data_IF_860943103806
#
_entry.id   IF_860943103806
#
_cell.length_a   1.000
_cell.length_b   1.000
_cell.length_c   1.000
_cell.angle_alpha   90.00
_cell.angle_beta   90.00
_cell.angle_gamma   90.00
#
_symmetry.space_group_name_H-M   'P 1'
#
loop_
_entity.id
_entity.type
_entity.pdbx_description
1 polymer ?
#
# COMPACT_ATOMS: atom_id res chain seq x y z
N UNK A 1 77.23 -28.93 35.43
CA UNK A 1 77.40 -27.30 36.31
C UNK A 1 77.87 -26.55 34.98
N UNK A 2 77.13 -26.08 34.07
CA UNK A 2 77.48 -24.61 33.95
C UNK A 2 76.53 -24.12 32.88
N UNK A 3 76.24 -23.14 33.06
CA UNK A 3 75.22 -22.45 32.15
C UNK A 3 76.12 -20.75 31.30
N UNK A 4 75.70 -20.73 30.30
CA UNK A 4 75.71 -19.58 29.85
C UNK A 4 75.37 -19.11 28.74
N UNK A 5 74.29 -18.35 28.61
CA UNK A 5 74.21 -17.09 28.06
C UNK A 5 74.35 -16.36 26.62
N UNK A 6 72.96 -15.56 26.70
CA UNK A 6 72.91 -15.29 25.36
C UNK A 6 73.75 -14.26 24.65
N UNK A 7 73.75 -14.66 23.04
CA UNK A 7 74.10 -13.80 21.69
C UNK A 7 72.54 -13.38 21.06
N UNK A 8 71.86 -12.55 21.24
CA UNK A 8 70.93 -12.31 19.63
C UNK A 8 71.87 -11.67 18.58
N UNK A 9 71.50 -12.26 17.53
CA UNK A 9 71.47 -11.89 16.04
C UNK A 9 70.24 -11.88 15.10
N UNK A 10 69.92 -10.07 14.95
CA UNK A 10 69.08 -10.57 13.56
C UNK A 10 69.16 -10.49 12.51
N UNK A 11 68.58 -11.42 11.54
CA UNK A 11 68.89 -11.59 10.18
C UNK A 11 67.41 -11.65 9.49
N UNK A 12 66.81 -10.20 8.99
CA UNK A 12 66.05 -10.40 8.49
C UNK A 12 65.98 -11.31 7.42
N UNK A 13 65.25 -12.11 6.57
CA UNK A 13 64.81 -12.81 5.45
C UNK A 13 63.80 -12.01 4.63
N UNK A 14 64.20 -11.74 3.98
CA UNK A 14 63.43 -11.10 2.58
C UNK A 14 62.24 -12.05 1.86
N UNK A 15 60.93 -12.14 2.30
CA UNK A 15 60.06 -12.84 1.23
C UNK A 15 59.65 -12.26 0.24
N UNK A 16 60.12 -13.03 -1.08
CA UNK A 16 59.45 -12.64 -2.03
C UNK A 16 58.37 -12.71 -2.16
N UNK A 17 57.64 -11.62 -2.58
CA UNK A 17 55.97 -12.10 -3.26
C UNK A 17 56.16 -12.08 -4.54
N UNK A 18 55.78 -13.74 -5.06
CA UNK A 18 55.21 -13.51 -5.86
C UNK A 18 53.89 -13.26 -6.27
N UNK A 19 53.86 -11.70 -6.86
CA UNK A 19 52.34 -11.16 -7.16
C UNK A 19 52.24 -12.04 -8.94
N UNK A 20 51.28 -12.79 -8.53
CA UNK A 20 50.50 -13.43 -9.79
C UNK A 20 49.54 -12.16 -10.08
N UNK A 21 49.52 -11.86 -11.20
CA UNK A 21 48.05 -11.12 -11.66
C UNK A 21 47.19 -12.07 -11.32
N UNK A 22 45.95 -12.06 -10.31
CA UNK A 22 45.14 -12.21 -10.62
C UNK A 22 44.13 -10.93 -11.45
N UNK A 23 44.03 -11.52 -12.33
CA UNK A 23 42.48 -10.14 -13.40
C UNK A 23 41.69 -9.81 -12.23
N UNK A 24 41.53 -9.06 -11.62
CA UNK A 24 40.79 -8.59 -10.66
C UNK A 24 40.17 -7.70 -11.33
N UNK A 25 39.32 -8.04 -12.54
CA UNK A 25 37.99 -7.51 -13.38
C UNK A 25 36.99 -8.05 -12.80
N UNK A 26 36.38 -8.81 -11.97
CA UNK A 26 35.04 -8.83 -11.54
C UNK A 26 35.08 -8.00 -10.43
N UNK A 27 34.57 -7.05 -10.81
CA UNK A 27 33.57 -5.48 -10.07
C UNK A 27 32.57 -6.49 -9.81
N UNK A 28 32.41 -6.95 -8.75
CA UNK A 28 30.66 -7.38 -8.22
C UNK A 28 30.66 -5.48 -8.09
N UNK A 29 29.68 -5.56 -8.87
CA UNK A 29 28.59 -4.87 -9.20
C UNK A 29 27.88 -4.66 -7.82
N UNK A 30 27.74 -4.12 -6.67
CA UNK A 30 26.93 -3.38 -5.74
C UNK A 30 26.44 -1.71 -6.29
N UNK A 31 25.76 -2.77 -7.33
CA UNK A 31 24.57 -2.07 -7.89
C UNK A 31 23.66 -1.21 -6.92
N UNK A 32 24.23 0.28 -6.49
CA UNK A 32 23.52 1.23 -6.21
C UNK A 32 21.77 0.97 -5.94
N UNK A 33 21.29 0.44 -6.16
CA UNK A 33 19.39 0.19 -6.19
C UNK A 33 18.87 1.36 -5.61
N UNK A 34 18.85 2.31 -6.77
CA UNK A 34 18.09 4.00 -5.60
C UNK A 34 17.18 3.58 -5.18
N UNK A 35 17.28 3.95 -2.98
CA UNK A 35 16.14 3.60 -2.62
C UNK A 35 14.99 4.36 -3.32
N UNK A 36 14.56 3.79 -4.01
CA UNK A 36 13.25 4.30 -4.57
C UNK A 36 11.99 4.65 -2.70
N UNK A 37 11.99 5.48 -2.20
CA UNK A 37 10.73 5.36 -1.34
C UNK A 37 10.58 4.82 -0.46
N UNK A 38 9.65 4.82 1.06
CA UNK A 38 8.84 3.94 1.85
C UNK A 38 8.82 2.40 1.74
N UNK A 39 9.89 1.64 1.82
CA UNK A 39 9.83 0.11 1.22
C UNK A 39 8.04 -0.25 2.32
N UNK A 40 7.34 -1.37 1.79
CA UNK A 40 6.27 -1.68 2.16
C UNK A 40 6.19 -2.00 3.28
N UNK A 41 5.19 -2.13 4.10
CA UNK A 41 5.13 -2.72 5.59
C UNK A 41 3.96 -2.45 5.55
N UNK A 42 3.53 -3.58 7.18
CA UNK A 42 2.45 -3.53 7.54
C UNK A 42 2.81 -3.32 9.00
N UNK A 43 1.36 -3.21 9.81
CA UNK A 43 1.64 -2.97 11.57
C UNK A 43 0.80 -2.13 12.09
N UNK A 44 1.36 -1.76 13.37
CA UNK A 44 0.40 -0.46 13.97
C UNK A 44 1.22 0.36 14.16
N UNK A 45 0.52 1.59 14.55
CA UNK A 45 0.96 3.12 14.74
C UNK A 45 0.03 3.80 14.93
N UNK A 46 -0.07 4.40 16.69
CA UNK A 46 -0.63 5.27 17.31
C UNK A 46 -1.79 4.44 17.91
N UNK A 47 -2.03 3.27 17.89
CA UNK A 47 -3.31 3.02 18.35
C UNK A 47 -4.35 2.12 17.06
N UNK A 48 -3.90 2.37 15.69
CA UNK A 48 -4.12 2.07 14.49
C UNK A 48 -3.49 1.29 13.41
N UNK A 49 -3.76 0.60 13.20
CA UNK A 49 -3.59 -0.57 11.85
C UNK A 49 -3.07 0.24 10.59
N UNK A 50 -1.91 -0.26 10.33
CA UNK A 50 -1.72 0.60 8.35
C UNK A 50 -0.92 -0.59 7.80
N UNK A 51 -1.12 -0.47 6.68
CA UNK A 51 -0.96 -1.22 5.71
C UNK A 51 -0.70 -0.28 4.46
N UNK A 52 1.06 -0.24 4.16
CA UNK A 52 1.38 0.21 2.97
C UNK A 52 2.66 -0.60 1.95
N UNK A 53 1.79 -0.14 0.78
CA UNK A 53 2.36 -1.19 -0.24
C UNK A 53 2.84 -0.36 -1.33
N UNK A 54 4.02 -0.62 -2.63
CA UNK A 54 4.11 -0.17 -3.62
C UNK A 54 4.99 -1.42 -4.49
N UNK A 55 5.25 -1.26 -5.44
CA UNK A 55 5.61 -2.20 -6.21
C UNK A 55 7.38 -1.49 -6.30
N UNK A 56 7.73 -0.30 -6.24
CA UNK A 56 8.70 -0.02 -5.69
C UNK A 56 9.07 1.10 -7.26
N UNK A 57 8.35 1.37 -8.48
CA UNK A 57 8.69 1.88 -9.65
C UNK A 57 8.51 3.46 -9.17
N UNK A 58 7.49 4.33 -8.50
CA UNK A 58 7.09 5.33 -8.41
C UNK A 58 8.24 5.79 -6.83
N UNK A 59 8.58 7.01 -7.49
CA UNK A 59 9.33 7.87 -5.82
C UNK A 59 8.30 8.27 -5.02
N UNK A 60 8.11 7.46 -3.70
CA UNK A 60 7.12 7.43 -2.52
C UNK A 60 7.69 7.42 -1.47
N UNK A 61 6.95 8.75 -0.58
CA UNK A 61 6.86 8.50 0.70
C UNK A 61 6.32 8.14 1.68
N UNK A 62 5.61 7.18 2.42
CA UNK A 62 4.23 6.62 2.95
C UNK A 62 4.98 7.06 4.17
N UNK A 63 4.17 8.41 5.37
CA UNK A 63 4.57 8.09 6.73
C UNK A 63 3.30 8.38 7.54
N UNK A 64 3.25 7.48 8.71
CA UNK A 64 2.73 7.03 9.72
C UNK A 64 2.69 8.53 10.50
N UNK A 65 1.56 9.48 10.70
CA UNK A 65 0.96 10.52 11.65
C UNK A 65 0.61 9.91 12.60
N UNK A 66 0.23 11.73 13.81
CA UNK A 66 -0.15 10.68 14.92
C UNK A 66 -1.53 10.29 15.31
N UNK A 67 -1.85 9.64 15.79
CA UNK A 67 -3.60 8.49 16.18
C UNK A 67 -3.38 8.27 14.49
N UNK A 68 -4.91 8.35 13.80
CA UNK A 68 -5.10 7.71 12.39
C UNK A 68 -4.35 8.08 11.56
N UNK A 69 -3.73 9.41 11.45
CA UNK A 69 -3.04 10.48 10.86
C UNK A 69 -2.04 9.63 9.66
N UNK A 70 -2.12 9.29 8.66
CA UNK A 70 -1.18 9.52 7.43
C UNK A 70 -1.21 10.15 6.68
N UNK A 71 0.33 10.47 6.13
CA UNK A 71 0.97 10.97 4.89
C UNK A 71 1.05 10.19 3.44
N UNK A 72 0.80 10.44 1.96
CA UNK A 72 1.48 10.09 1.07
C UNK A 72 1.67 10.98 0.30
N UNK A 73 3.25 11.19 -0.41
CA UNK A 73 3.21 11.79 -1.52
C UNK A 73 4.02 10.87 -2.54
N UNK A 74 3.61 11.13 -3.76
CA UNK A 74 4.04 10.08 -4.77
C UNK A 74 4.41 10.83 -5.37
N UNK A 75 5.26 10.68 -6.59
CA UNK A 75 5.94 11.12 -7.98
C UNK A 75 6.37 10.29 -9.18
N UNK A 76 6.84 10.61 -10.09
CA UNK A 76 6.92 10.00 -11.57
C UNK A 76 5.90 9.31 -12.45
N UNK A 77 5.00 9.82 -12.77
CA UNK A 77 4.05 9.19 -13.30
C UNK A 77 4.03 7.81 -13.63
N UNK A 78 4.56 6.85 -12.60
CA UNK A 78 4.79 5.54 -12.97
C UNK A 78 4.41 4.24 -11.72
N UNK A 79 4.37 2.84 -11.67
CA UNK A 79 3.73 2.54 -10.67
C UNK A 79 2.51 2.30 -10.18
N UNK A 80 2.60 1.18 -9.36
CA UNK A 80 1.41 1.48 -8.35
C UNK A 80 1.93 1.44 -6.81
N UNK A 81 0.79 2.18 -5.93
CA UNK A 81 0.66 2.00 -4.96
C UNK A 81 -0.40 2.07 -4.10
N UNK A 82 -0.48 1.70 -2.91
CA UNK A 82 -1.54 1.87 -1.97
C UNK A 82 -1.31 1.65 -0.21
N UNK A 83 -1.85 2.71 0.34
CA UNK A 83 -1.53 3.21 1.80
C UNK A 83 -2.64 4.23 2.45
N UNK A 84 -2.82 3.36 4.00
CA UNK A 84 -3.58 4.31 4.17
C UNK A 84 -3.78 3.63 6.04
N UNK A 85 -4.63 4.00 6.43
CA UNK A 85 -4.70 3.36 8.40
C UNK A 85 -6.19 3.18 8.61
N UNK A 86 -6.19 2.18 9.58
CA UNK A 86 -7.50 1.95 10.22
C UNK A 86 -7.22 0.88 10.77
N UNK A 87 -8.05 -0.35 10.63
CA UNK A 87 -8.47 -1.58 11.27
C UNK A 87 -8.09 -2.85 11.11
N UNK A 88 -7.17 -3.93 11.74
CA UNK A 88 -7.14 -5.20 11.23
C UNK A 88 -7.65 -6.21 12.66
N UNK A 89 -8.39 -6.84 12.63
CA UNK A 89 -9.24 -7.66 11.61
C UNK A 89 -10.31 -6.05 11.12
N UNK A 90 -11.38 -6.12 9.87
CA UNK A 90 -11.65 -5.06 9.74
C UNK A 90 -13.02 -5.70 10.18
N UNK A 91 -14.52 -4.85 10.38
CA UNK A 91 -15.99 -5.20 10.98
C UNK A 91 -17.35 -4.74 9.73
N UNK A 92 -18.12 -5.66 9.64
CA UNK A 92 -18.77 -5.45 8.87
C UNK A 92 -20.29 -4.10 9.21
N UNK A 93 -19.93 -4.03 10.57
CA UNK A 93 -20.62 -2.50 10.55
C UNK A 93 -20.23 -1.00 11.01
N UNK A 94 -18.70 -0.91 10.74
CA UNK A 94 -18.22 0.06 10.99
C UNK A 94 -18.39 1.42 10.36
N UNK A 95 -18.95 2.20 11.02
CA UNK A 95 -19.02 3.75 10.62
C UNK A 95 -17.40 4.40 10.85
N UNK A 96 -17.01 4.66 9.91
CA UNK A 96 -15.64 5.04 8.95
C UNK A 96 -15.43 6.81 9.22
N UNK A 97 -14.66 7.77 10.13
CA UNK A 97 -14.72 8.86 9.58
C UNK A 97 -13.06 9.21 8.98
N UNK A 98 -13.10 9.93 8.56
CA UNK A 98 -12.27 10.45 7.38
C UNK A 98 -12.20 11.94 7.21
N UNK A 99 -11.09 12.79 7.55
CA UNK A 99 -10.66 14.02 7.34
C UNK A 99 -9.45 14.24 6.80
N UNK A 100 -8.70 14.99 5.69
CA UNK A 100 -7.58 15.95 5.69
C UNK A 100 -7.63 16.48 4.12
N UNK A 101 -6.25 16.19 3.46
CA UNK A 101 -6.38 16.37 2.27
C UNK A 101 -6.23 15.38 1.40
N UNK A 102 -6.59 15.73 0.09
CA UNK A 102 -6.22 14.81 -1.02
C UNK A 102 -6.14 15.48 -2.40
N UNK A 103 -4.92 15.60 -2.81
CA UNK A 103 -4.86 16.35 -4.26
C UNK A 103 -3.82 15.31 -4.95
N UNK A 104 -4.02 14.07 -5.76
CA UNK A 104 -3.82 13.88 -6.89
C UNK A 104 -3.85 14.51 -8.03
N UNK A 105 -2.93 13.93 -8.93
CA UNK A 105 -2.39 14.34 -10.49
C UNK A 105 -2.61 13.13 -11.47
N UNK A 106 -3.10 12.75 -11.95
CA UNK A 106 -3.58 11.85 -12.73
C UNK A 106 -4.63 10.72 -11.83
N UNK A 107 -4.22 9.64 -12.34
CA UNK A 107 -4.95 8.53 -11.46
C UNK A 107 -4.45 7.77 -10.48
N UNK A 108 -5.67 8.45 -9.38
CA UNK A 108 -5.76 8.27 -7.86
C UNK A 108 -7.18 7.66 -7.65
N UNK A 109 -7.07 7.57 -6.16
CA UNK A 109 -8.43 7.31 -5.64
C UNK A 109 -8.33 7.66 -4.21
N UNK A 110 -9.39 7.48 -3.36
CA UNK A 110 -9.29 7.73 -1.88
C UNK A 110 -10.87 6.99 -1.58
N UNK A 111 -10.68 6.11 -0.67
CA UNK A 111 -11.58 5.03 -0.68
C UNK A 111 -11.59 4.12 0.63
N UNK A 112 -12.60 3.76 1.36
CA UNK A 112 -12.22 2.56 2.01
C UNK A 112 -12.20 1.49 1.64
N UNK A 113 -10.96 0.66 1.80
CA UNK A 113 -10.56 -0.28 1.24
C UNK A 113 -10.01 -1.60 2.28
N UNK A 114 -10.10 -3.36 1.81
CA UNK A 114 -9.79 -4.09 2.89
C UNK A 114 -10.23 -5.46 1.70
N UNK A 115 -9.75 -6.36 2.70
CA UNK A 115 -9.95 -7.71 2.79
C UNK A 115 -10.76 -8.67 3.39
N UNK A 116 -11.28 -9.43 2.76
CA UNK A 116 -11.63 -10.94 3.56
C UNK A 116 -11.24 -12.29 3.09
N UNK A 117 -11.18 -12.92 3.72
CA UNK A 117 -10.57 -14.27 3.63
C UNK A 117 -11.74 -15.46 3.41
N UNK A 118 -12.02 -16.29 2.56
CA UNK A 118 -13.18 -17.61 2.60
C UNK A 118 -14.46 -16.93 2.43
N UNK A 119 -14.87 -16.70 0.76
CA UNK A 119 -13.94 -16.58 -0.11
C UNK A 119 -12.90 -15.38 0.02
N UNK A 120 -11.93 -15.50 -0.82
CA UNK A 120 -10.42 -14.18 -1.10
C UNK A 120 -11.52 -12.64 -1.74
N UNK A 121 -11.58 -11.57 -0.50
CA UNK A 121 -12.32 -10.23 -1.56
C UNK A 121 -11.80 -10.06 -1.45
N UNK A 122 -11.45 -8.64 -2.57
CA UNK A 122 -11.11 -7.19 -2.32
C UNK A 122 -11.67 -6.13 -1.95
N UNK A 123 -12.21 -5.54 -1.85
CA UNK A 123 -13.36 -4.24 -2.15
C UNK A 123 -13.04 -3.01 -1.34
N UNK A 124 -13.73 -2.18 -2.26
CA UNK A 124 -13.69 -0.71 -2.54
C UNK A 124 -14.77 0.08 -1.86
N UNK A 125 -14.96 0.86 -1.37
CA UNK A 125 -16.03 2.04 -1.21
C UNK A 125 -15.12 3.22 -1.69
N UNK A 126 -15.28 3.58 -2.79
CA UNK A 126 -14.63 4.63 -3.03
C UNK A 126 -15.47 5.92 -2.98
N UNK A 127 -14.44 7.14 -2.48
CA UNK A 127 -15.37 8.09 -2.38
C UNK A 127 -14.83 9.39 -2.64
N UNK A 128 -13.65 9.71 -4.01
CA UNK A 128 -13.17 10.19 -4.53
C UNK A 128 -12.14 9.20 -5.65
N UNK A 129 -11.74 10.52 -6.40
CA UNK A 129 -10.81 10.02 -7.60
C UNK A 129 -10.31 10.75 -8.12
N UNK A 130 -8.75 11.05 -9.09
CA UNK A 130 -8.27 11.78 -9.40
C UNK A 130 -9.17 11.95 -11.22
N UNK A 131 -8.06 11.40 -11.90
CA UNK A 131 -8.82 11.82 -13.68
C UNK A 131 -9.18 10.56 -14.25
N UNK A 132 -8.81 9.33 -13.47
CA UNK A 132 -9.72 8.05 -14.17
C UNK A 132 -10.72 7.23 -13.13
N UNK A 133 -11.87 6.73 -13.20
CA UNK A 133 -13.04 6.28 -12.59
C UNK A 133 -12.35 4.44 -12.48
N UNK A 134 -11.58 3.88 -11.58
CA UNK A 134 -11.22 2.95 -11.21
C UNK A 134 -12.22 2.00 -11.59
N UNK A 135 -13.68 1.82 -11.28
CA UNK A 135 -14.39 0.95 -11.87
C UNK A 135 -14.46 0.38 -12.96
N UNK A 136 -14.11 1.57 -13.92
CA UNK A 136 -15.13 2.04 -15.81
C UNK A 136 -14.72 0.36 -16.00
N UNK A 137 -13.93 -0.56 -16.23
CA UNK A 137 -13.98 -1.61 -16.75
C UNK A 137 -14.65 -3.14 -15.66
N UNK A 138 -15.62 -2.49 -14.49
CA UNK A 138 -16.00 -3.41 -13.74
C UNK A 138 -17.89 -3.12 -14.04
N UNK A 139 -18.19 -4.72 -14.19
CA UNK A 139 -19.91 -5.12 -14.12
C UNK A 139 -20.55 -4.15 -13.27
N UNK A 140 -21.63 -3.47 -13.79
CA UNK A 140 -22.42 -2.89 -12.82
C UNK A 140 -23.77 -3.51 -12.50
N UNK A 141 -23.69 -3.70 -11.22
CA UNK A 141 -25.02 -4.40 -10.73
C UNK A 141 -25.73 -3.58 -9.92
N UNK A 142 -26.09 -2.28 -9.63
CA UNK A 142 -26.75 -1.93 -9.36
C UNK A 142 -26.54 -0.24 -8.49
N UNK A 143 -27.15 0.14 -7.87
CA UNK A 143 -27.03 1.76 -7.07
C UNK A 143 -27.67 1.31 -5.71
N UNK A 144 -26.57 1.89 -4.73
CA UNK A 144 -27.35 2.22 -3.23
C UNK A 144 -27.08 3.53 -2.93
N UNK A 145 -28.04 4.05 -2.19
CA UNK A 145 -27.99 5.35 -1.43
C UNK A 145 -27.44 4.64 0.12
N UNK A 146 -26.31 5.60 0.49
CA UNK A 146 -25.71 5.17 1.81
C UNK A 146 -25.19 7.07 2.11
N UNK A 147 -24.84 6.82 3.50
CA UNK A 147 -24.18 8.79 3.75
C UNK A 147 -24.86 9.74 2.58
N UNK A 148 -26.17 9.98 2.82
CA UNK A 148 -26.85 10.64 2.40
C UNK A 148 -25.84 10.75 0.39
N UNK A 149 -25.29 10.41 -0.05
CA UNK A 149 -24.91 9.64 -1.78
C UNK A 149 -25.24 8.88 -2.03
N UNK A 150 -24.87 8.43 -3.66
CA UNK A 150 -24.94 7.63 -4.27
C UNK A 150 -24.30 6.93 -4.74
N UNK A 151 -24.09 5.60 -4.52
CA UNK A 151 -22.81 5.10 -4.91
C UNK A 151 -23.53 3.84 -5.86
N UNK A 152 -22.53 3.33 -7.05
CA UNK A 152 -22.99 2.81 -8.31
C UNK A 152 -22.25 1.50 -7.45
N UNK A 153 -22.85 0.38 -7.50
CA UNK A 153 -22.34 -1.41 -7.14
C UNK A 153 -21.91 -2.43 -8.36
N UNK A 154 -20.72 -2.26 -8.03
CA UNK A 154 -19.89 -2.94 -9.75
C UNK A 154 -18.65 -4.00 -8.92
N UNK A 155 -18.73 -5.12 -9.91
CA UNK A 155 -17.76 -6.26 -9.30
C UNK A 155 -16.91 -6.51 -10.49
N UNK A 156 -15.40 -7.09 -10.39
CA UNK A 156 -14.49 -7.38 -11.58
C UNK A 156 -13.79 -8.61 -10.67
N UNK A 157 -13.16 -9.23 -11.79
CA UNK A 157 -12.49 -10.39 -11.12
C UNK A 157 -11.24 -10.20 -11.77
N UNK A 158 -10.32 -10.36 -10.74
CA UNK A 158 -8.94 -10.21 -10.83
C UNK A 158 -7.96 -11.96 -11.28
N UNK A 159 -7.68 -11.73 -12.04
CA UNK A 159 -7.03 -13.38 -12.84
C UNK A 159 -5.53 -13.44 -12.34
N UNK A 160 -5.34 -14.60 -11.49
CA UNK A 160 -3.52 -14.55 -11.29
C UNK A 160 -3.06 -13.05 -10.98
N UNK A 161 -3.41 -12.10 -9.98
CA UNK A 161 -2.73 -11.24 -9.40
C UNK A 161 -2.68 -10.98 -7.74
N UNK A 162 -1.48 -10.00 -7.70
CA UNK A 162 -1.31 -9.89 -6.34
C UNK A 162 -2.63 -10.36 -5.90
N UNK A 163 -2.19 -10.27 -4.07
CA UNK A 163 -3.24 -10.53 -2.87
C UNK A 163 -2.49 -10.40 -1.75
N UNK A 164 -3.40 -10.54 -0.62
CA UNK A 164 -2.80 -10.79 0.66
C UNK A 164 -2.30 -12.13 1.09
N UNK A 165 -2.72 -12.92 -0.01
CA UNK A 165 -2.13 -14.73 0.28
C UNK A 165 -1.57 -14.74 -1.31
N UNK A 166 -0.83 -13.73 -1.81
CA UNK A 166 0.04 -13.71 -2.88
C UNK A 166 -0.28 -13.73 -4.43
N UNK A 167 0.04 -14.61 -5.20
CA UNK A 167 -0.88 -14.21 -6.49
C UNK A 167 -1.73 -15.47 -6.51
N UNK A 168 -2.96 -14.63 -6.88
CA UNK A 168 -4.41 -15.52 -6.54
C UNK A 168 -5.81 -15.21 -7.81
N UNK A 169 -6.43 -15.70 -7.87
CA UNK A 169 -7.70 -15.35 -8.54
C UNK A 169 -8.74 -14.79 -7.64
N UNK A 170 -9.10 -13.74 -7.61
CA UNK A 170 -10.54 -13.47 -6.70
C UNK A 170 -11.25 -12.31 -7.51
N UNK A 171 -12.20 -11.82 -6.68
CA UNK A 171 -13.09 -11.22 -6.84
C UNK A 171 -12.93 -9.54 -6.30
N UNK A 172 -12.95 -8.89 -7.08
CA UNK A 172 -13.01 -6.91 -6.51
C UNK A 172 -14.48 -6.82 -6.28
N UNK A 173 -15.12 -6.08 -4.81
CA UNK A 173 -16.41 -5.60 -5.10
C UNK A 173 -16.00 -3.84 -4.78
N UNK A 174 -17.10 -3.16 -5.47
CA UNK A 174 -16.77 -1.63 -5.76
C UNK A 174 -18.21 -1.21 -5.63
N UNK A 175 -18.09 -0.30 -4.21
CA UNK A 175 -19.37 1.11 -4.30
C UNK A 175 -18.26 2.48 -4.94
N UNK A 176 -18.79 3.23 -5.79
CA UNK A 176 -18.15 4.10 -6.46
C UNK A 176 -19.14 5.02 -6.51
N UNK A 177 -19.00 6.15 -5.61
CA UNK A 177 -19.34 7.34 -4.84
C UNK A 177 -20.10 8.50 -6.18
N UNK A 178 -21.36 8.76 -6.44
CA UNK A 178 -21.59 9.35 -7.57
C UNK A 178 -22.88 10.66 -7.12
N UNK A 179 -22.28 12.03 -7.27
CA UNK A 179 -21.08 12.29 -7.77
C UNK A 179 -20.20 11.99 -6.77
N UNK A 180 -19.11 11.70 -7.52
CA UNK A 180 -17.50 12.13 -6.64
C UNK A 180 -17.56 12.56 -5.71
N UNK A 181 -16.58 12.65 -4.63
CA UNK A 181 -15.94 14.16 -3.80
C UNK A 181 -14.85 14.52 -4.52
N UNK A 182 -15.02 16.01 -4.57
CA UNK A 182 -13.96 16.88 -5.40
C UNK A 182 -12.83 16.62 -4.44
N UNK A 183 -11.72 16.06 -6.01
CA UNK A 183 -9.96 16.07 -4.87
C UNK A 183 -9.64 17.36 -5.25
N UNK A 184 -8.31 17.62 -5.04
CA UNK A 184 -7.76 18.89 -4.98
C UNK A 184 -7.30 19.66 -4.18
N UNK A 185 -8.22 19.36 -2.87
CA UNK A 185 -7.69 20.02 -1.38
C UNK A 185 -8.17 19.04 -0.23
N UNK A 186 -9.50 20.23 0.67
CA UNK A 186 -9.58 19.25 1.64
C UNK A 186 -10.75 18.80 1.35
N UNK A 187 -10.78 17.41 1.84
CA UNK A 187 -11.90 16.45 2.40
C UNK A 187 -12.30 15.92 3.29
N UNK A 188 -13.16 14.98 3.74
CA UNK A 188 -13.62 14.59 4.71
C UNK A 188 -14.92 13.51 4.41
N UNK A 189 -15.25 12.82 5.42
CA UNK A 189 -17.08 12.07 5.35
C UNK A 189 -16.57 10.87 6.24
N UNK A 190 -17.87 10.18 5.91
CA UNK A 190 -18.37 9.47 7.35
C UNK A 190 -18.93 8.29 6.25
N UNK A 191 -18.24 7.16 6.61
CA UNK A 191 -18.48 5.83 5.59
C UNK A 191 -19.04 4.81 6.60
N UNK A 192 -20.70 4.58 6.01
CA UNK A 192 -21.06 3.51 6.85
C UNK A 192 -21.04 2.01 6.17
N UNK A 193 -19.90 1.24 6.95
CA UNK A 193 -19.79 0.05 5.86
C UNK A 193 -20.74 -0.89 5.84
N UNK A 194 -21.37 -0.61 7.17
CA UNK A 194 -23.01 -1.79 6.74
C UNK A 194 -23.80 -1.73 5.81
N UNK A 195 -23.93 -0.42 5.44
CA UNK A 195 -24.87 -0.10 4.61
C UNK A 195 -24.50 -0.67 3.34
N UNK A 196 -22.78 -0.72 2.39
CA UNK A 196 -22.42 -1.24 1.27
C UNK A 196 -22.25 -2.44 1.83
N UNK A 197 -21.89 -3.09 2.42
CA UNK A 197 -22.09 -4.68 2.49
C UNK A 197 -23.17 -5.13 2.72
N UNK A 198 -24.18 -4.68 2.83
CA UNK A 198 -25.59 -4.88 3.02
C UNK A 198 -26.29 -4.96 1.19
N UNK A 199 -25.37 -4.04 0.61
CA UNK A 199 -26.15 -3.36 -0.34
C UNK A 199 -25.46 -4.77 -1.37
N UNK A 200 -23.90 -5.16 -1.47
CA UNK A 200 -23.46 -5.84 -2.25
C UNK A 200 -24.26 -7.39 -2.02
N UNK A 201 -24.30 -7.59 -0.53
CA UNK A 201 -25.34 -9.07 -0.36
C UNK A 201 -26.17 -9.16 -0.90
N UNK A 202 -27.23 -7.94 -1.24
CA UNK A 202 -28.66 -7.80 -2.17
C UNK A 202 -28.49 -8.13 -3.46
N UNK A 203 -26.98 -7.33 -3.95
CA UNK A 203 -26.83 -8.39 -5.61
C UNK A 203 -25.80 -9.32 -5.67
N UNK A 204 -26.11 -10.79 -4.37
CA UNK A 204 -25.49 -11.26 -4.55
C UNK A 204 -24.00 -11.44 -4.04
N UNK A 205 -23.14 -10.30 -4.26
CA UNK A 205 -21.89 -10.20 -4.05
C UNK A 205 -21.65 -10.49 -2.25
N UNK A 206 -21.49 -11.66 -2.28
CA UNK A 206 -21.17 -11.97 -0.54
C UNK A 206 -19.60 -11.67 -0.26
N UNK A 207 -19.23 -11.12 1.13
CA UNK A 207 -17.97 -10.66 1.59
C UNK A 207 -17.37 -12.18 2.27
N UNK A 208 -16.30 -12.48 2.61
CA UNK A 208 -15.71 -13.11 3.32
C UNK A 208 -16.06 -13.33 4.71
N UNK A 209 -16.35 -14.89 5.01
CA UNK A 209 -16.53 -14.97 6.56
C UNK A 209 -15.63 -14.33 7.54
N UNK A 210 -14.29 -13.81 6.76
CA UNK A 210 -13.32 -13.88 7.89
C UNK A 210 -12.29 -12.27 7.26
N UNK A 211 -13.13 -11.17 7.94
CA UNK A 211 -12.25 -10.39 7.75
C UNK A 211 -11.04 -10.02 8.08
N UNK A 212 -10.35 -9.46 6.78
CA UNK A 212 -8.48 -8.71 7.38
C UNK A 212 -8.55 -7.23 7.32
N UNK A 213 -7.56 -7.02 7.14
CA UNK A 213 -7.95 -5.44 7.36
C UNK A 213 -8.58 -4.64 6.39
N UNK A 214 -8.95 -3.38 7.38
CA UNK A 214 -9.79 -2.34 6.72
C UNK A 214 -9.56 -0.88 7.20
N UNK A 215 -8.76 -0.20 5.98
CA UNK A 215 -8.38 0.91 6.06
C UNK A 215 -8.77 2.07 5.34
N UNK A 216 -8.59 3.47 5.49
CA UNK A 216 -8.98 4.37 4.64
C UNK A 216 -7.59 4.68 3.62
N UNK A 217 -7.83 3.79 2.49
CA UNK A 217 -6.64 4.09 1.67
C UNK A 217 -6.48 5.35 0.37
N UNK A 218 -5.16 5.82 0.03
CA UNK A 218 -4.94 6.43 -1.42
C UNK A 218 -4.09 5.08 -1.74
N UNK A 219 -4.94 5.53 -3.09
CA UNK A 219 -4.10 4.64 -4.43
C UNK A 219 -3.55 5.53 -5.54
N UNK A 220 -2.22 5.17 -5.72
CA UNK A 220 -2.15 6.40 -6.89
C UNK A 220 -1.37 5.01 -7.95
N UNK A 221 -1.82 5.22 -9.17
CA UNK A 221 -1.49 4.17 -10.46
C UNK A 221 -0.97 5.44 -11.69
N UNK A 222 0.64 5.25 -12.27
CA UNK A 222 0.82 5.79 -13.35
C UNK A 222 0.79 7.00 -12.78
N UNK A 223 0.71 7.86 -11.92
CA UNK A 223 0.46 9.55 -11.28
C UNK A 223 1.54 10.46 -10.32
N UNK A 224 1.03 11.09 -10.30
CA UNK A 224 1.84 11.58 -9.06
C UNK A 224 0.57 12.53 -8.33
N UNK A 225 1.05 12.96 -6.78
CA UNK A 225 -0.02 13.41 -6.12
C UNK A 225 0.80 13.08 -4.49
N UNK A 226 -0.24 14.10 -3.47
CA UNK A 226 -0.38 13.84 -2.44
C UNK A 226 -1.91 13.77 -1.40
N UNK A 227 -1.65 13.32 -0.34
CA UNK A 227 -2.55 12.82 0.44
C UNK A 227 -2.52 13.13 2.20
N UNK A 228 -2.92 13.84 2.90
CA UNK A 228 -2.46 13.13 4.32
C UNK A 228 -4.25 13.33 4.71
N UNK A 229 -3.90 12.17 5.19
CA UNK A 229 -5.70 11.57 5.72
C UNK A 229 -5.81 10.88 7.42
N UNK A 230 -6.78 11.56 8.08
CA UNK A 230 -6.77 11.03 9.10
C UNK A 230 -8.33 10.03 9.58
N UNK A 231 -7.97 8.85 9.68
CA UNK A 231 -9.14 8.03 10.38
C UNK A 231 -9.51 8.18 11.81
N UNK A 232 -10.61 7.97 12.00
CA UNK A 232 -11.01 7.85 13.67
C UNK A 232 -12.46 6.87 13.75
#
# INVERSE_FOLDING_TARGET
MISFSRLALAAAAITGAVALPTNATDAESFGLLARSGTPSSTGTSNGYYYSWWTDGAAQVTYTNGGGGQYTLSWSGNNGNLVGGKGWNPGSSGRVINYSGTYQPNGNSYLSVYGWTRSPLIEYYIVESYGSYNPSSAAQRKGTVNCDGANYDILTTTRYNAPSIDGTQTFQQFWSVRNPKKNPGGSISGSVNTGCHFNAWRNFGMNLGTQHNYQIVATEGYQSSGTSTITVS
#
